data_IF_528559156084
#
_entry.id   IF_528559156084
#
_cell.length_a   1.000
_cell.length_b   1.000
_cell.length_c   1.000
_cell.angle_alpha   90.00
_cell.angle_beta   90.00
_cell.angle_gamma   90.00
#
_symmetry.space_group_name_H-M   'P 1'
#
loop_
_entity.id
_entity.type
_entity.pdbx_description
1 polymer ?
#
# COMPACT_ATOMS: atom_id res chain seq x y z
N UNK A 1 0.80 43.36 42.80
CA UNK A 1 2.06 42.95 42.33
C UNK A 1 1.91 40.95 41.96
N UNK A 2 1.24 40.31 40.94
CA UNK A 2 0.12 39.31 41.05
C UNK A 2 1.41 38.28 40.28
N UNK A 3 2.37 37.23 40.43
CA UNK A 3 3.66 36.55 40.09
C UNK A 3 2.87 35.56 39.60
N UNK A 4 3.12 35.15 37.95
CA UNK A 4 2.48 34.46 37.45
C UNK A 4 2.97 32.90 37.28
N UNK A 5 2.57 32.22 38.05
CA UNK A 5 3.36 30.89 37.76
C UNK A 5 2.47 29.97 36.81
N UNK A 6 4.23 29.89 35.83
CA UNK A 6 4.20 28.96 34.66
C UNK A 6 4.61 27.54 34.65
N UNK A 7 3.08 26.61 34.78
CA UNK A 7 3.80 25.61 35.44
C UNK A 7 4.31 25.06 33.55
N UNK A 8 5.81 24.87 33.97
CA UNK A 8 6.08 24.03 32.46
C UNK A 8 5.51 22.24 32.70
N UNK A 9 4.65 21.88 31.94
CA UNK A 9 4.29 20.80 31.74
C UNK A 9 5.50 19.78 31.36
N UNK A 10 6.79 19.37 31.66
CA UNK A 10 7.85 18.27 31.59
C UNK A 10 7.13 16.69 31.05
N UNK A 11 6.67 16.99 29.53
CA UNK A 11 5.79 15.16 29.52
C UNK A 11 7.66 14.82 29.51
N UNK A 12 7.96 14.04 30.48
CA UNK A 12 9.19 12.87 30.30
C UNK A 12 9.08 11.82 28.87
N UNK A 13 9.66 12.54 27.77
CA UNK A 13 10.18 11.29 26.75
C UNK A 13 10.86 10.32 27.31
N UNK A 14 10.56 9.33 27.92
CA UNK A 14 11.20 8.36 28.21
C UNK A 14 10.99 7.73 26.69
N UNK A 15 11.77 8.33 25.56
CA UNK A 15 12.13 7.01 24.27
C UNK A 15 12.82 5.48 24.75
N UNK A 16 12.08 4.83 25.29
CA UNK A 16 12.57 3.48 24.98
C UNK A 16 13.32 3.44 23.42
N UNK A 17 14.19 3.51 22.95
CA UNK A 17 14.55 2.92 21.67
C UNK A 17 14.42 1.30 21.16
N UNK A 18 13.73 1.11 20.61
CA UNK A 18 12.98 -0.16 20.60
C UNK A 18 14.20 -0.70 19.98
N UNK A 19 14.35 -2.26 20.38
CA UNK A 19 15.62 -2.58 20.17
C UNK A 19 15.31 -3.04 18.91
N UNK A 20 16.13 -2.92 17.75
CA UNK A 20 15.20 -3.21 16.66
C UNK A 20 16.28 -4.58 16.10
N UNK A 21 15.51 -5.97 16.68
CA UNK A 21 16.09 -6.87 16.01
C UNK A 21 16.49 -7.36 14.30
N UNK A 22 17.35 -7.67 14.06
CA UNK A 22 17.85 -7.84 12.82
C UNK A 22 16.27 -8.56 11.79
N UNK A 23 16.13 -7.83 11.17
CA UNK A 23 14.78 -8.71 10.16
C UNK A 23 14.46 -9.85 10.02
N UNK A 24 15.82 -10.80 10.03
CA UNK A 24 15.47 -12.56 9.65
C UNK A 24 14.71 -12.61 11.42
N UNK A 25 15.61 -12.27 12.40
CA UNK A 25 14.84 -12.58 13.82
C UNK A 25 13.51 -11.86 14.29
N UNK A 26 13.17 -10.97 13.58
CA UNK A 26 11.72 -10.55 14.17
C UNK A 26 10.72 -11.02 13.07
N UNK A 27 10.88 -11.28 11.81
CA UNK A 27 9.99 -11.90 11.00
C UNK A 27 9.57 -13.28 11.50
N UNK A 28 11.24 -14.10 12.11
CA UNK A 28 11.07 -15.22 12.44
C UNK A 28 10.34 -15.38 14.01
N UNK A 29 10.42 -14.48 14.82
CA UNK A 29 9.69 -14.57 15.82
C UNK A 29 8.00 -13.79 15.12
N UNK A 30 7.76 -12.85 14.27
CA UNK A 30 6.42 -13.12 14.27
C UNK A 30 5.77 -14.27 13.54
N UNK A 31 6.06 -15.06 12.51
CA UNK A 31 5.95 -16.27 12.38
C UNK A 31 5.63 -17.30 13.64
N UNK A 32 6.76 -17.36 14.41
CA UNK A 32 6.54 -18.41 15.53
C UNK A 32 5.43 -18.09 16.48
N UNK A 33 5.13 -16.57 16.41
CA UNK A 33 3.63 -16.32 17.36
C UNK A 33 2.59 -16.35 16.13
N UNK A 34 2.59 -16.07 15.10
CA UNK A 34 1.64 -16.50 14.29
C UNK A 34 1.38 -18.09 14.03
N UNK A 35 2.10 -19.31 13.94
CA UNK A 35 2.00 -20.31 13.56
C UNK A 35 1.89 -20.99 14.69
N UNK A 36 2.81 -20.91 16.03
CA UNK A 36 2.95 -21.62 17.35
C UNK A 36 2.30 -21.47 18.15
N UNK A 37 2.26 -19.91 18.32
CA UNK A 37 1.17 -19.64 19.79
C UNK A 37 0.00 -19.19 19.16
N UNK A 38 -0.74 -19.34 18.01
CA UNK A 38 -2.02 -19.22 17.64
C UNK A 38 -2.32 -18.06 17.89
N UNK A 39 -1.51 -16.99 18.41
CA UNK A 39 -1.31 -15.10 18.02
C UNK A 39 -1.91 -14.36 17.05
N UNK A 40 -3.08 -14.32 16.58
CA UNK A 40 -3.71 -13.24 15.45
C UNK A 40 -3.12 -11.48 15.40
N UNK A 41 -1.79 -11.83 15.20
CA UNK A 41 -1.34 -10.34 15.32
C UNK A 41 -0.86 -10.06 13.76
N UNK A 42 -1.21 -8.51 13.29
CA UNK A 42 -1.11 -7.87 12.35
C UNK A 42 0.47 -7.98 11.59
N UNK A 43 0.28 -8.06 10.33
CA UNK A 43 1.45 -7.88 9.63
C UNK A 43 1.82 -6.57 9.13
N UNK A 44 0.85 -6.37 8.15
CA UNK A 44 1.07 -5.13 7.45
C UNK A 44 -0.46 -4.35 7.83
N UNK A 45 0.09 -3.11 8.14
CA UNK A 45 -0.95 -1.59 8.46
C UNK A 45 -1.04 -0.99 6.96
N UNK A 46 -2.45 -1.04 6.22
CA UNK A 46 -2.75 0.45 5.21
C UNK A 46 -3.44 1.55 6.27
N UNK A 47 -2.60 2.33 6.15
CA UNK A 47 -2.31 3.49 6.81
C UNK A 47 -3.09 5.02 6.54
N UNK A 48 -4.62 4.98 6.09
CA UNK A 48 -4.53 5.95 5.19
C UNK A 48 -5.00 7.52 5.93
N UNK A 49 -3.88 8.16 6.12
CA UNK A 49 -3.66 9.62 6.66
C UNK A 49 -4.46 10.66 5.89
N UNK A 50 -4.83 10.74 4.87
CA UNK A 50 -6.29 11.25 4.33
C UNK A 50 -6.79 11.07 3.42
N UNK A 51 -7.81 11.68 3.00
CA UNK A 51 -8.74 11.25 2.04
C UNK A 51 -8.79 12.23 1.05
N UNK A 52 -8.02 13.49 1.24
CA UNK A 52 -7.71 14.41 0.15
C UNK A 52 -6.80 14.03 -0.80
N UNK A 53 -6.97 14.82 -1.82
CA UNK A 53 -6.23 13.71 -3.28
C UNK A 53 -6.58 15.48 -4.50
N UNK A 54 -5.40 15.14 -4.86
CA UNK A 54 -5.02 16.44 -6.24
C UNK A 54 -5.50 15.69 -7.54
N UNK A 55 -6.21 14.48 -7.32
CA UNK A 55 -6.63 13.83 -8.68
C UNK A 55 -8.43 13.67 -8.51
N UNK A 56 -9.19 13.15 -9.39
CA UNK A 56 -10.28 12.66 -9.66
C UNK A 56 -10.12 11.04 -10.40
N UNK A 57 -9.72 10.35 -10.11
CA UNK A 57 -9.50 9.44 -10.86
C UNK A 57 -10.45 7.91 -11.28
N UNK A 58 -11.26 7.60 -11.76
CA UNK A 58 -12.31 6.78 -12.08
C UNK A 58 -12.47 5.78 -11.23
N UNK A 59 -11.62 4.96 -10.73
CA UNK A 59 -11.63 4.09 -9.88
C UNK A 59 -11.50 4.15 -8.53
N UNK A 60 -11.91 5.15 -8.31
CA UNK A 60 -11.34 5.74 -6.85
C UNK A 60 -12.15 6.37 -6.09
N UNK A 61 -13.09 6.14 -5.03
CA UNK A 61 -14.32 6.23 -4.21
C UNK A 61 -13.51 7.45 -3.45
N UNK A 62 -12.46 7.88 -3.31
CA UNK A 62 -12.27 8.85 -2.25
C UNK A 62 -12.41 10.66 -2.62
N UNK A 63 -12.70 10.36 -3.90
CA UNK A 63 -12.82 12.30 -4.17
C UNK A 63 -14.19 12.08 -3.98
N UNK A 64 -14.85 10.92 -3.84
CA UNK A 64 -16.40 11.29 -3.93
C UNK A 64 -16.84 11.48 -2.20
N UNK A 65 -15.94 11.42 -1.65
CA UNK A 65 -16.58 11.53 -0.07
C UNK A 65 -16.75 13.18 0.52
N UNK A 66 -17.60 13.29 1.22
CA UNK A 66 -17.85 14.47 2.07
C UNK A 66 -16.29 15.30 2.49
N UNK A 67 -16.38 16.31 2.28
CA UNK A 67 -15.43 17.57 2.98
C UNK A 67 -14.68 17.14 4.11
N UNK A 68 -15.84 16.57 5.23
CA UNK A 68 -15.56 16.21 6.67
C UNK A 68 -14.50 15.23 7.02
N UNK A 69 -14.93 14.05 6.18
CA UNK A 69 -15.04 13.00 5.39
C UNK A 69 -12.83 13.26 5.28
N UNK A 70 -12.79 14.02 5.06
CA UNK A 70 -11.66 14.20 3.82
C UNK A 70 -10.38 15.16 4.66
N UNK A 71 -11.16 15.97 5.75
CA UNK A 71 -10.75 16.14 7.15
C UNK A 71 -9.12 15.53 7.41
N UNK A 72 -7.41 16.35 7.24
CA UNK A 72 -6.42 15.35 7.32
C UNK A 72 -6.64 14.69 8.68
N UNK A 73 -5.67 14.24 9.05
CA UNK A 73 -4.96 13.00 9.93
C UNK A 73 -4.93 14.22 10.87
N UNK A 74 -4.67 14.39 12.20
CA UNK A 74 -3.71 15.65 13.48
C UNK A 74 -2.64 14.72 13.52
N UNK A 75 -1.02 15.11 13.50
CA UNK A 75 -0.07 14.82 14.17
C UNK A 75 -0.11 13.96 15.27
N UNK A 76 -1.03 14.68 16.40
CA UNK A 76 -1.21 13.69 17.49
C UNK A 76 -1.92 12.52 17.17
N UNK A 77 -3.07 12.20 16.90
CA UNK A 77 -3.94 11.21 16.21
C UNK A 77 -2.83 10.43 15.38
N UNK A 78 -2.71 10.73 14.60
CA UNK A 78 -1.26 9.56 13.72
C UNK A 78 0.03 8.86 14.57
N UNK A 79 0.01 9.94 15.68
CA UNK A 79 1.17 9.46 16.46
C UNK A 79 0.71 8.22 17.30
N UNK A 80 -0.69 8.59 18.11
CA UNK A 80 -1.39 7.61 18.89
C UNK A 80 -1.23 6.25 18.07
N UNK A 81 -2.14 6.42 16.81
CA UNK A 81 -2.63 5.07 15.77
C UNK A 81 -1.33 3.96 15.92
N UNK A 82 0.00 4.97 15.39
CA UNK A 82 1.11 4.32 15.08
C UNK A 82 1.60 3.67 16.56
N UNK A 83 1.32 4.05 17.47
CA UNK A 83 1.68 3.53 18.91
C UNK A 83 0.67 2.58 19.03
N UNK A 84 -0.62 2.39 18.26
CA UNK A 84 -1.32 1.28 18.38
C UNK A 84 -1.20 0.10 18.04
N UNK A 85 -0.59 0.66 16.39
CA UNK A 85 -0.13 -0.22 15.56
C UNK A 85 0.50 -1.18 16.40
N UNK A 86 1.81 -0.75 17.00
CA UNK A 86 2.83 -0.91 17.49
C UNK A 86 2.66 -2.25 18.61
N UNK A 87 1.78 -1.84 19.59
CA UNK A 87 1.20 -2.51 20.38
C UNK A 87 0.62 -3.69 19.73
N UNK A 88 -0.09 -3.58 18.81
CA UNK A 88 -1.02 -4.66 18.19
C UNK A 88 0.50 -5.59 17.52
N UNK A 89 1.36 -5.27 17.36
CA UNK A 89 2.33 -5.81 16.98
C UNK A 89 2.63 -6.27 15.38
N UNK A 90 2.25 -5.03 14.95
CA UNK A 90 2.20 -4.54 13.53
C UNK A 90 3.69 -4.81 12.53
N UNK A 91 4.14 -5.24 12.27
CA UNK A 91 5.48 -5.03 11.47
C UNK A 91 5.66 -4.27 10.12
N UNK A 92 4.83 -3.71 9.42
CA UNK A 92 4.80 -2.84 8.55
C UNK A 92 4.18 -1.77 8.20
N UNK A 93 3.94 -0.68 8.27
CA UNK A 93 3.17 0.46 7.40
C UNK A 93 3.41 0.69 6.45
N UNK A 94 1.93 0.54 5.56
CA UNK A 94 2.07 1.56 4.37
C UNK A 94 1.10 3.24 4.63
N UNK A 95 1.75 3.93 4.10
CA UNK A 95 1.01 4.89 3.95
C UNK A 95 0.39 5.43 2.81
N UNK A 96 -0.72 5.65 2.79
CA UNK A 96 -1.60 5.57 1.66
C UNK A 96 -2.84 6.42 1.89
N UNK A 97 -3.68 6.50 1.06
CA UNK A 97 -4.96 7.46 1.12
C UNK A 97 -5.49 7.98 0.14
N UNK A 98 -6.13 9.26 0.18
CA UNK A 98 -6.21 9.77 -0.80
C UNK A 98 -4.66 10.16 -1.88
N UNK A 99 -4.03 11.25 -1.85
CA UNK A 99 -2.33 11.35 -1.46
C UNK A 99 -1.93 12.02 -0.45
N UNK A 100 -1.17 10.90 0.20
CA UNK A 100 -0.26 11.01 1.27
C UNK A 100 0.76 11.84 1.10
N UNK A 101 1.34 12.16 -0.10
CA UNK A 101 2.42 13.62 -0.23
C UNK A 101 1.16 15.12 0.28
N UNK A 102 0.09 14.61 0.20
CA UNK A 102 -0.44 16.09 0.70
C UNK A 102 -0.87 16.32 1.72
N UNK A 103 -0.33 15.59 2.64
CA UNK A 103 -0.39 15.84 3.94
C UNK A 103 -0.04 16.65 4.97
N UNK A 104 -0.53 17.74 6.09
CA UNK A 104 0.09 18.70 6.46
C UNK A 104 -0.69 18.49 7.61
N UNK A 105 -0.23 18.79 8.74
CA UNK A 105 -0.74 19.89 10.11
C UNK A 105 0.40 20.49 10.72
N UNK A 106 0.05 21.55 10.85
CA UNK A 106 0.95 23.16 11.06
C UNK A 106 2.11 22.67 10.05
N UNK A 107 3.20 22.90 10.72
CA UNK A 107 4.36 22.57 10.43
C UNK A 107 5.32 21.03 10.09
N UNK A 108 4.21 19.72 10.14
CA UNK A 108 4.55 18.81 10.16
C UNK A 108 4.12 18.25 9.04
N UNK A 109 4.94 16.96 7.93
CA UNK A 109 4.59 16.85 6.50
C UNK A 109 4.57 15.38 6.71
N UNK A 110 4.01 14.45 5.96
CA UNK A 110 4.13 13.50 5.67
C UNK A 110 5.55 12.89 6.14
N UNK A 111 6.68 13.07 5.80
CA UNK A 111 8.15 12.99 6.10
C UNK A 111 8.65 12.76 6.93
N UNK A 112 7.77 13.66 8.07
CA UNK A 112 8.65 13.40 9.46
C UNK A 112 7.36 12.36 10.34
N UNK A 113 5.95 12.24 9.91
CA UNK A 113 5.79 10.54 10.44
C UNK A 113 6.67 9.76 9.19
N UNK A 114 7.40 9.37 8.87
CA UNK A 114 7.85 8.47 7.83
C UNK A 114 9.06 8.11 8.71
N UNK A 115 9.66 8.99 9.19
CA UNK A 115 10.84 9.34 10.04
C UNK A 115 10.57 8.60 11.48
N UNK A 116 9.45 8.99 12.09
CA UNK A 116 8.96 8.48 13.25
C UNK A 116 8.61 7.13 12.92
N UNK A 117 7.86 6.58 12.37
CA UNK A 117 7.42 5.30 11.83
C UNK A 117 8.71 4.47 11.81
N UNK A 118 9.48 5.21 10.82
CA UNK A 118 11.13 4.35 10.53
C UNK A 118 11.81 4.14 12.13
N UNK A 119 11.51 4.53 12.93
CA UNK A 119 12.22 4.23 14.43
C UNK A 119 11.44 3.26 15.17
N UNK A 120 10.44 2.49 14.81
CA UNK A 120 9.60 2.05 15.26
C UNK A 120 9.05 0.64 14.59
N UNK A 121 8.73 0.47 13.10
CA UNK A 121 8.55 -0.33 12.32
C UNK A 121 9.38 -0.97 11.65
N UNK A 122 9.43 -2.58 11.31
CA UNK A 122 10.59 -3.03 10.41
C UNK A 122 10.55 -2.48 8.75
N UNK A 123 9.53 -2.22 8.78
CA UNK A 123 9.13 -1.68 7.43
C UNK A 123 8.29 -0.50 7.21
N UNK A 124 8.84 0.63 6.50
CA UNK A 124 7.48 1.93 5.85
C UNK A 124 7.69 1.66 4.70
N UNK A 125 6.36 1.99 4.24
CA UNK A 125 6.38 2.56 2.81
C UNK A 125 4.69 3.40 2.67
N UNK A 126 5.51 3.82 1.07
CA UNK A 126 4.22 4.93 0.76
C UNK A 126 3.53 4.72 -0.18
N UNK A 127 2.20 4.52 -0.86
CA UNK A 127 1.50 4.82 -1.96
C UNK A 127 1.33 5.26 -2.54
N UNK A 128 2.02 6.56 -3.68
CA UNK A 128 1.13 7.63 -4.28
C UNK A 128 0.72 8.14 -5.48
N UNK A 129 0.38 8.37 -6.21
CA UNK A 129 -0.24 8.97 -7.05
C UNK A 129 0.88 9.37 -8.06
N UNK A 130 2.15 9.61 -7.63
CA UNK A 130 3.42 9.82 -8.12
C UNK A 130 3.59 11.60 -8.93
N UNK A 131 2.53 12.70 -8.58
CA UNK A 131 2.29 13.89 -9.00
C UNK A 131 3.29 15.03 -8.16
N UNK A 132 3.21 14.53 -6.88
CA UNK A 132 4.43 15.24 -6.28
C UNK A 132 6.03 14.62 -6.19
N UNK A 133 7.24 15.25 -5.88
CA UNK A 133 8.39 15.06 -5.37
C UNK A 133 8.21 13.21 -5.04
N UNK A 134 9.14 12.72 -4.90
CA UNK A 134 9.22 10.92 -4.70
C UNK A 134 10.54 11.11 -3.60
N UNK A 135 10.49 12.26 -2.62
CA UNK A 135 11.55 12.36 -1.61
C UNK A 135 11.49 12.42 -0.53
N UNK A 136 10.07 11.60 0.36
CA UNK A 136 9.89 10.70 1.27
C UNK A 136 11.14 9.62 1.69
N UNK A 137 11.72 9.68 2.86
CA UNK A 137 12.43 8.97 3.44
C UNK A 137 11.50 7.34 3.85
N UNK A 138 11.21 6.91 3.07
CA UNK A 138 10.55 5.75 3.23
C UNK A 138 11.09 4.66 3.28
N UNK A 139 11.25 3.22 3.20
CA UNK A 139 11.87 1.78 2.80
C UNK A 139 11.39 2.02 1.36
N UNK A 140 10.09 1.95 0.66
CA UNK A 140 9.94 1.78 -0.54
C UNK A 140 8.48 2.25 -0.68
N UNK A 141 8.67 3.18 -2.11
CA UNK A 141 7.47 3.78 -2.87
C UNK A 141 6.70 2.89 -3.38
N UNK A 142 5.36 2.91 -3.76
CA UNK A 142 4.49 2.53 -4.79
C UNK A 142 4.03 3.82 -5.55
N UNK A 143 4.47 3.80 -6.67
CA UNK A 143 3.86 4.77 -7.38
C UNK A 143 2.43 4.43 -8.37
N UNK A 144 1.20 4.93 -8.63
CA UNK A 144 0.23 4.18 -8.97
C UNK A 144 -0.08 4.74 -10.69
N UNK A 145 0.27 3.58 -11.29
CA UNK A 145 0.21 4.24 -12.61
C UNK A 145 -0.52 2.68 -13.33
N UNK A 146 -1.95 3.03 -14.49
CA UNK A 146 -2.49 1.94 -15.06
C UNK A 146 -2.89 2.02 -16.09
N UNK A 147 -1.66 2.55 -16.44
CA UNK A 147 -1.04 1.78 -18.42
C UNK A 147 0.08 3.04 -18.54
N UNK A 148 0.21 3.22 -20.25
CA UNK A 148 0.69 4.22 -20.72
C UNK A 148 -0.31 5.84 -20.87
N UNK A 149 0.23 6.70 -21.69
CA UNK A 149 -0.06 8.05 -21.25
C UNK A 149 -1.54 7.38 -21.90
N UNK A 150 -1.93 7.33 -23.05
CA UNK A 150 -3.68 7.66 -23.26
C UNK A 150 -4.10 6.54 -21.96
N UNK A 151 -4.16 5.73 -21.80
CA UNK A 151 -4.90 4.59 -20.81
C UNK A 151 -4.73 5.18 -19.22
N UNK A 152 -3.23 5.29 -19.04
CA UNK A 152 -3.32 6.43 -17.95
C UNK A 152 -3.90 7.43 -17.65
N UNK A 153 -4.22 8.57 -18.39
CA UNK A 153 -4.98 9.38 -18.82
C UNK A 153 -6.57 9.70 -18.63
N UNK A 154 -7.06 9.01 -18.79
CA UNK A 154 -8.26 8.56 -18.91
C UNK A 154 -9.10 7.84 -17.92
N UNK A 155 -8.10 7.09 -17.29
CA UNK A 155 -8.03 6.94 -16.04
C UNK A 155 -8.02 7.76 -14.79
N UNK A 156 -6.82 8.28 -14.58
CA UNK A 156 -6.43 9.29 -13.74
C UNK A 156 -5.84 10.65 -14.00
N UNK A 157 -7.12 11.04 -14.53
CA UNK A 157 -7.27 12.61 -14.64
C UNK A 157 -6.00 13.30 -15.25
N UNK A 158 -5.21 13.21 -16.32
CA UNK A 158 -4.36 13.57 -17.58
C UNK A 158 -2.96 13.82 -16.58
N UNK A 159 -2.27 12.76 -16.00
CA UNK A 159 -1.14 12.81 -15.16
C UNK A 159 -0.17 11.76 -15.05
N UNK A 160 -0.20 11.08 -16.30
CA UNK A 160 1.13 10.46 -17.19
C UNK A 160 2.40 11.39 -16.96
N UNK A 161 2.55 12.50 -18.10
CA UNK A 161 3.90 13.21 -17.93
C UNK A 161 4.10 13.56 -16.83
N UNK A 162 3.62 14.16 -15.76
CA UNK A 162 3.96 15.12 -14.06
C UNK A 162 4.46 13.32 -13.80
N UNK A 163 3.97 12.70 -13.75
CA UNK A 163 4.43 11.32 -13.01
C UNK A 163 6.14 10.54 -13.67
N UNK A 164 5.56 10.62 -15.03
CA UNK A 164 7.44 10.43 -15.45
C UNK A 164 8.37 11.23 -15.23
N UNK A 165 7.80 12.68 -15.33
CA UNK A 165 9.19 13.50 -14.79
C UNK A 165 9.46 13.49 -13.37
N UNK A 166 8.47 12.82 -12.40
CA UNK A 166 9.05 13.19 -11.13
C UNK A 166 9.52 11.43 -10.63
N UNK A 167 9.60 10.48 -11.47
CA UNK A 167 10.37 9.30 -11.29
C UNK A 167 11.64 9.29 -12.12
N UNK A 168 11.88 10.10 -13.31
CA UNK A 168 13.29 10.54 -13.67
C UNK A 168 13.29 11.55 -12.58
N UNK A 169 13.01 11.95 -12.02
CA UNK A 169 14.06 13.06 -11.42
C UNK A 169 14.50 12.39 -9.94
N UNK A 170 13.34 11.05 -9.38
CA UNK A 170 13.52 10.87 -7.91
C UNK A 170 15.39 10.22 -7.38
N UNK A 171 15.89 10.32 -6.69
CA UNK A 171 16.60 9.93 -6.21
C UNK A 171 16.70 8.73 -4.72
N UNK A 172 14.95 8.11 -5.08
CA UNK A 172 14.71 6.97 -3.89
C UNK A 172 15.04 6.16 -4.49
N UNK A 173 15.82 4.86 -3.94
CA UNK A 173 16.89 3.80 -4.20
C UNK A 173 15.59 2.77 -4.69
N UNK A 174 13.89 2.78 -4.27
CA UNK A 174 13.25 1.55 -4.29
C UNK A 174 12.02 2.17 -4.40
N UNK A 175 11.23 2.46 -6.10
CA UNK A 175 10.74 2.93 -6.29
C UNK A 175 9.90 1.68 -7.67
N UNK A 176 9.00 1.30 -7.17
CA UNK A 176 7.98 0.38 -8.10
C UNK A 176 6.84 1.31 -8.42
N UNK A 177 6.42 0.58 -9.90
CA UNK A 177 4.53 0.86 -9.79
C UNK A 177 3.40 0.09 -9.59
N UNK A 178 2.46 0.18 -9.32
CA UNK A 178 1.67 -0.11 -8.88
C UNK A 178 -0.08 0.07 -9.93
N UNK A 179 -0.31 -1.03 -10.37
CA UNK A 179 -0.98 -1.35 -11.59
C UNK A 179 -2.20 -1.84 -11.03
N UNK A 180 -3.21 -1.17 -10.64
CA UNK A 180 -4.88 -1.31 -10.52
C UNK A 180 -5.35 -1.84 -12.28
N UNK A 181 -5.21 -3.52 -12.49
CA UNK A 181 -5.79 -3.92 -13.54
C UNK A 181 -7.53 -3.94 -13.83
N UNK A 182 -8.01 -3.54 -14.95
CA UNK A 182 -9.67 -3.03 -14.80
C UNK A 182 -10.22 -3.24 -16.65
N UNK A 183 -11.14 -3.45 -16.71
CA UNK A 183 -11.42 -3.63 -18.53
C UNK A 183 -10.82 -2.66 -19.07
N UNK A 184 -10.58 -1.71 -18.82
CA UNK A 184 -10.13 -0.62 -19.71
C UNK A 184 -8.42 -0.81 -20.19
N UNK A 185 -7.82 -1.60 -19.15
CA UNK A 185 -6.18 -1.31 -19.08
C UNK A 185 -5.72 -2.59 -19.10
N UNK A 186 -6.06 -3.83 -18.86
CA UNK A 186 -5.43 -4.68 -18.93
C UNK A 186 -5.03 -5.51 -20.24
N UNK A 187 -5.70 -5.37 -21.43
CA UNK A 187 -4.90 -5.49 -22.48
C UNK A 187 -3.54 -4.89 -22.85
N UNK A 188 -2.88 -3.87 -22.08
CA UNK A 188 -1.80 -2.85 -22.12
C UNK A 188 -0.80 -2.89 -20.98
N UNK A 189 -0.84 -4.33 -20.58
CA UNK A 189 -0.39 -4.49 -19.35
C UNK A 189 1.25 -4.81 -19.69
N UNK A 190 1.31 -5.33 -20.94
CA UNK A 190 2.91 -5.88 -21.42
C UNK A 190 3.24 -4.39 -22.19
N UNK A 191 2.79 -3.33 -22.50
CA UNK A 191 3.50 -1.88 -23.04
C UNK A 191 4.13 -1.24 -21.40
N UNK A 192 3.01 -0.88 -20.39
CA UNK A 192 3.61 -0.51 -19.23
C UNK A 192 4.54 -1.49 -18.36
N UNK A 193 4.57 -2.72 -18.16
CA UNK A 193 5.68 -4.02 -18.41
C UNK A 193 7.15 -3.48 -18.90
N UNK A 194 6.86 -3.37 -20.16
CA UNK A 194 8.04 -2.96 -20.87
C UNK A 194 8.82 -1.62 -20.51
N UNK A 195 7.58 -0.71 -20.19
CA UNK A 195 8.05 0.76 -19.87
C UNK A 195 9.04 0.46 -18.37
N UNK A 196 8.20 -0.48 -17.92
CA UNK A 196 9.07 -0.29 -15.96
C UNK A 196 10.27 -0.76 -16.63
N UNK A 197 10.58 -1.67 -17.35
CA UNK A 197 11.62 -2.27 -17.45
C UNK A 197 13.24 -1.38 -18.06
N UNK A 198 12.22 -0.35 -18.81
CA UNK A 198 13.54 0.75 -19.30
C UNK A 198 13.42 1.63 -18.59
N UNK A 199 13.23 2.41 -17.58
CA UNK A 199 13.40 2.62 -16.20
C UNK A 199 13.94 2.55 -15.97
N UNK A 200 15.32 3.13 -15.25
CA UNK A 200 16.70 2.86 -14.44
C UNK A 200 16.45 3.14 -13.16
N UNK A 201 15.08 4.25 -12.65
CA UNK A 201 15.06 4.36 -11.39
C UNK A 201 14.16 3.48 -10.88
N UNK A 202 13.54 2.40 -11.72
CA UNK A 202 12.09 1.76 -11.37
C UNK A 202 12.51 0.74 -11.07
N UNK A 203 12.43 -0.29 -9.95
CA UNK A 203 12.72 -1.73 -9.53
C UNK A 203 11.83 -3.09 -9.36
N UNK A 204 10.83 -2.46 -10.21
CA UNK A 204 9.66 -3.42 -11.16
C UNK A 204 8.28 -3.15 -10.74
N UNK A 205 7.28 -4.04 -10.89
CA UNK A 205 5.80 -3.34 -10.23
C UNK A 205 4.95 -4.43 -9.82
N UNK A 206 3.93 -4.26 -9.39
CA UNK A 206 2.83 -5.08 -8.81
C UNK A 206 1.71 -5.08 -9.73
N UNK A 207 1.08 -5.61 -9.44
CA UNK A 207 -0.72 -5.78 -10.37
C UNK A 207 -1.23 -6.36 -9.11
N UNK A 208 -3.24 -5.15 -9.69
CA UNK A 208 -4.05 -6.05 -8.55
C UNK A 208 -5.15 -5.91 -9.62
N UNK A 209 -6.26 -6.44 -9.40
CA UNK A 209 -7.42 -6.43 -10.34
C UNK A 209 -8.17 -5.24 -9.49
N UNK A 210 -8.66 -4.59 -9.98
CA UNK A 210 -10.17 -3.78 -9.71
C UNK A 210 -10.89 -4.53 -8.97
N UNK A 211 -11.61 -4.13 -8.11
CA UNK A 211 -12.75 -4.41 -7.39
C UNK A 211 -14.08 -3.07 -7.12
N UNK A 212 -15.27 -3.73 -7.51
CA UNK A 212 -16.38 -2.26 -7.47
C UNK A 212 -15.99 -1.75 -5.99
N UNK A 213 -16.40 -0.46 -5.55
CA UNK A 213 -16.74 -0.11 -4.12
C UNK A 213 -18.75 0.62 -4.27
N UNK A 214 -19.58 -0.39 -5.32
CA UNK A 214 -20.87 0.13 -5.70
C UNK A 214 -21.12 1.57 -6.56
N UNK A 215 -20.36 2.45 -6.49
CA UNK A 215 -20.48 3.86 -6.89
C UNK A 215 -20.65 4.59 -8.19
N UNK A 216 -20.81 3.72 -9.13
CA UNK A 216 -20.93 3.56 -10.36
C UNK A 216 -19.69 3.69 -11.22
N UNK A 217 -18.74 2.81 -11.00
CA UNK A 217 -17.39 2.00 -11.47
C UNK A 217 -17.48 0.87 -12.10
N UNK A 218 -18.92 0.37 -12.19
CA UNK A 218 -19.29 -1.27 -13.12
C UNK A 218 -18.60 -1.45 -14.49
N UNK A 219 -18.48 -0.66 -15.23
CA UNK A 219 -18.11 -0.59 -16.22
C UNK A 219 -16.20 -0.81 -16.46
N UNK A 220 -15.75 -0.83 -15.26
CA UNK A 220 -14.32 -1.11 -14.36
C UNK A 220 -13.73 -2.43 -14.45
N UNK A 221 -15.19 -3.04 -14.10
CA UNK A 221 -14.77 -4.32 -13.56
C UNK A 221 -14.16 -5.49 -14.88
N UNK A 222 -13.46 -6.31 -14.55
CA UNK A 222 -12.94 -7.40 -15.67
C UNK A 222 -14.76 -8.79 -15.70
N UNK A 223 -14.87 -9.16 -16.41
CA UNK A 223 -15.92 -10.68 -16.34
C UNK A 223 -14.29 -11.49 -16.26
N UNK A 224 -14.82 -12.64 -15.40
CA UNK A 224 -14.69 -13.99 -15.21
C UNK A 224 -13.15 -14.53 -16.38
N UNK A 225 -13.83 -14.35 -17.97
CA UNK A 225 -13.01 -14.54 -18.60
C UNK A 225 -11.88 -13.26 -18.73
N UNK A 226 -12.19 -12.18 -19.09
CA UNK A 226 -11.16 -11.32 -18.83
C UNK A 226 -10.30 -11.55 -17.63
N UNK A 227 -10.66 -11.48 -16.38
CA UNK A 227 -9.66 -11.64 -15.63
C UNK A 227 -8.75 -12.96 -15.80
N UNK A 228 -9.51 -14.10 -16.23
CA UNK A 228 -8.28 -15.29 -16.70
C UNK A 228 -7.27 -14.84 -17.78
N UNK A 229 -7.83 -14.36 -18.96
CA UNK A 229 -7.04 -13.83 -20.01
C UNK A 229 -5.97 -12.77 -19.60
N UNK A 230 -6.18 -11.81 -18.19
CA UNK A 230 -5.18 -10.76 -17.92
C UNK A 230 -4.19 -11.51 -17.03
N UNK A 231 -4.60 -12.71 -16.43
CA UNK A 231 -3.77 -13.38 -15.76
C UNK A 231 -2.89 -14.23 -16.41
N UNK A 232 -3.49 -15.24 -17.00
CA UNK A 232 -2.68 -15.51 -18.50
C UNK A 232 -1.31 -15.17 -18.90
N UNK A 233 -1.95 -13.98 -19.50
CA UNK A 233 -1.29 -12.51 -20.05
C UNK A 233 0.08 -11.91 -18.89
N UNK A 234 -0.50 -11.97 -17.79
CA UNK A 234 0.54 -11.43 -16.87
C UNK A 234 1.58 -12.59 -16.41
N UNK A 235 1.64 -13.72 -16.49
CA UNK A 235 2.10 -15.09 -15.92
C UNK A 235 3.05 -15.47 -17.80
N UNK A 236 2.86 -15.04 -18.83
CA UNK A 236 3.86 -15.03 -19.73
C UNK A 236 4.32 -14.01 -19.69
N UNK A 237 4.21 -12.69 -20.17
CA UNK A 237 5.35 -11.58 -19.11
C UNK A 237 6.33 -11.72 -18.15
N UNK A 238 5.85 -12.64 -17.01
CA UNK A 238 6.47 -12.96 -15.98
C UNK A 238 7.59 -14.00 -16.53
N UNK A 239 7.41 -15.14 -17.66
CA UNK A 239 8.06 -15.86 -17.78
C UNK A 239 9.34 -15.34 -19.02
N UNK A 240 8.84 -14.42 -19.29
CA UNK A 240 9.54 -13.84 -20.41
C UNK A 240 10.63 -12.81 -19.91
N UNK A 241 10.32 -12.60 -18.22
CA UNK A 241 11.13 -11.63 -17.58
C UNK A 241 10.78 -10.48 -17.60
N UNK A 242 9.71 -9.59 -17.41
CA UNK A 242 9.44 -8.49 -17.18
C UNK A 242 9.15 -8.69 -16.09
N UNK A 243 9.34 -7.08 -15.46
CA UNK A 243 9.71 -7.03 -14.11
C UNK A 243 8.12 -7.04 -12.80
N UNK A 244 7.31 -8.20 -13.19
CA UNK A 244 5.98 -7.78 -12.96
C UNK A 244 6.68 -8.98 -11.28
N UNK A 245 6.34 -8.29 -10.33
CA UNK A 245 7.16 -8.52 -8.71
C UNK A 245 5.59 -9.78 -8.15
N UNK A 246 4.65 -10.01 -8.77
CA UNK A 246 3.76 -10.48 -7.79
C UNK A 246 3.95 -11.94 -7.98
N UNK A 247 3.79 -12.81 -6.71
CA UNK A 247 4.25 -14.50 -6.88
C UNK A 247 3.29 -15.09 -8.00
N UNK A 248 3.72 -16.02 -8.87
CA UNK A 248 3.29 -17.41 -9.27
C UNK A 248 1.98 -18.16 -8.93
N UNK A 249 2.60 -18.25 -7.75
CA UNK A 249 1.52 -19.23 -7.33
C UNK A 249 0.53 -18.47 -7.39
N UNK A 250 0.36 -17.20 -6.57
CA UNK A 250 -1.24 -16.47 -5.85
C UNK A 250 -1.81 -16.04 -7.31
N UNK A 251 -1.04 -15.30 -8.78
CA UNK A 251 -1.73 -15.47 -9.44
C UNK A 251 -2.10 -16.00 -10.32
N UNK A 252 -2.11 -17.52 -10.26
CA UNK A 252 -2.72 -18.77 -10.15
C UNK A 252 -3.81 -18.78 -9.47
N UNK A 253 -3.54 -19.13 -8.29
CA UNK A 253 -4.78 -19.58 -7.18
C UNK A 253 -5.82 -18.17 -7.21
N UNK A 254 -5.98 -17.41 -8.03
CA UNK A 254 -6.78 -16.09 -8.15
C UNK A 254 -7.81 -16.66 -9.89
N UNK A 255 -7.26 -17.30 -10.29
CA UNK A 255 -7.98 -17.59 -11.65
C UNK A 255 -9.00 -18.34 -11.15
N UNK A 256 -9.17 -19.05 -10.28
CA UNK A 256 -10.35 -19.64 -9.20
C UNK A 256 -10.77 -19.39 -7.76
N UNK A 257 -9.78 -18.50 -7.26
CA UNK A 257 -9.74 -18.49 -6.18
C UNK A 257 -9.45 -19.37 -4.90
N UNK A 258 -8.90 -20.39 -5.39
CA UNK A 258 -7.96 -21.35 -5.14
C UNK A 258 -6.87 -20.87 -4.02
N UNK A 259 -7.11 -20.09 -3.07
CA UNK A 259 -6.25 -19.80 -2.05
C UNK A 259 -7.41 -19.44 -0.40
N UNK A 260 -6.56 -19.41 0.60
CA UNK A 260 -6.94 -18.97 1.88
C UNK A 260 -6.27 -18.00 2.05
N UNK A 261 -7.57 -17.15 2.66
CA UNK A 261 -7.12 -15.54 2.63
C UNK A 261 -7.17 -15.58 4.47
N UNK A 262 -5.58 -15.28 4.71
CA UNK A 262 -5.65 -14.73 6.45
C UNK A 262 -5.80 -13.18 6.46
N UNK A 263 -7.00 -12.88 6.05
CA UNK A 263 -7.20 -11.48 6.42
C UNK A 263 -6.78 -10.37 7.61
N UNK A 264 -6.57 -11.17 8.72
CA UNK A 264 -6.15 -10.87 9.76
C UNK A 264 -5.08 -10.41 10.08
N UNK A 265 -4.69 -10.90 8.87
CA UNK A 265 -2.92 -10.50 8.83
C UNK A 265 -2.53 -8.72 8.73
N UNK A 266 -4.04 -7.85 8.08
CA UNK A 266 -4.07 -6.72 7.48
C UNK A 266 -4.70 -5.82 8.75
N UNK A 267 -4.33 -4.72 9.35
CA UNK A 267 -4.44 -3.81 9.92
C UNK A 267 -5.12 -2.22 9.10
N UNK A 268 -6.15 -1.85 9.07
CA UNK A 268 -6.08 -0.70 8.55
C UNK A 268 -6.58 0.92 9.86
N UNK A 269 -5.81 1.47 9.60
CA UNK A 269 -6.15 3.60 10.28
C UNK A 269 -6.88 3.59 9.19
N UNK A 270 -7.73 4.72 9.58
CA UNK A 270 -8.49 6.15 8.73
C UNK A 270 -8.25 7.29 9.22
N UNK A 271 -8.61 8.35 8.35
CA UNK A 271 -8.10 9.38 8.78
C UNK A 271 -8.54 10.19 9.99
N UNK A 272 -9.88 9.45 10.63
CA UNK A 272 -10.26 9.97 11.93
C UNK A 272 -9.66 9.16 13.18
N UNK A 273 -8.39 8.54 12.85
CA UNK A 273 -8.22 7.36 13.50
C UNK A 273 -8.27 6.34 14.29
N UNK A 274 -9.80 5.48 13.65
CA UNK A 274 -10.56 4.47 13.76
C UNK A 274 -9.47 3.64 12.99
N UNK A 275 -9.16 2.25 14.14
CA UNK A 275 -8.30 1.14 13.38
C UNK A 275 -9.18 -0.20 13.55
N UNK A 276 -9.40 -0.90 12.15
CA UNK A 276 -10.21 -1.92 11.91
C UNK A 276 -8.96 -3.10 11.62
N UNK A 277 -9.21 -3.94 12.60
CA UNK A 277 -8.50 -5.21 11.82
C UNK A 277 -9.26 -6.12 10.53
N UNK A 278 -8.23 -6.44 9.90
CA UNK A 278 -8.62 -7.23 8.50
C UNK A 278 -8.49 -6.37 7.21
N UNK A 279 -9.03 -7.45 6.48
CA UNK A 279 -9.22 -6.72 5.04
C UNK A 279 -9.90 -5.28 4.78
N UNK A 280 -8.90 -4.45 4.38
CA UNK A 280 -9.69 -3.26 4.37
C UNK A 280 -11.08 -3.15 3.57
N UNK A 281 -10.98 -3.99 2.30
CA UNK A 281 -12.51 -4.15 1.29
C UNK A 281 -13.70 -4.31 2.39
N UNK A 282 -13.19 -5.00 3.47
CA UNK A 282 -14.50 -5.52 4.21
C UNK A 282 -14.96 -4.30 5.14
N UNK A 283 -14.57 -3.50 5.64
CA UNK A 283 -14.94 -2.20 6.12
C UNK A 283 -16.00 -1.25 5.25
N UNK A 284 -15.63 -1.26 4.35
CA UNK A 284 -16.75 -0.77 3.03
C UNK A 284 -18.04 -0.83 2.44
N UNK A 285 -18.18 -2.17 2.56
CA UNK A 285 -19.48 -2.87 1.98
C UNK A 285 -19.57 -3.53 1.84
N UNK A 286 -20.51 -4.82 0.98
CA UNK A 286 -20.85 -5.98 1.07
C UNK A 286 -19.48 -6.65 0.19
N UNK A 287 -18.83 -7.71 0.51
CA UNK A 287 -17.50 -7.92 -0.37
C UNK A 287 -18.21 -9.24 -1.05
N UNK A 288 -18.02 -9.79 -2.28
CA UNK A 288 -17.65 -10.91 -2.48
C UNK A 288 -16.32 -11.55 -2.53
N UNK A 289 -15.90 -12.03 -1.77
CA UNK A 289 -14.41 -12.91 -1.70
C UNK A 289 -14.22 -13.58 -2.72
N UNK A 290 -15.34 -14.01 -3.60
CA UNK A 290 -15.07 -15.63 -4.34
C UNK A 290 -14.60 -14.86 -6.19
N UNK A 291 -14.39 -13.41 -5.67
CA UNK A 291 -14.41 -12.96 -7.12
C UNK A 291 -12.94 -11.77 -6.36
N UNK A 292 -12.46 -11.66 -5.15
CA UNK A 292 -11.34 -11.20 -4.79
C UNK A 292 -10.38 -11.08 -5.77
N UNK A 293 -9.33 -9.88 -6.66
CA UNK A 293 -8.38 -9.42 -6.92
C UNK A 293 -7.47 -9.07 -6.04
N UNK A 294 -7.50 -8.66 -4.93
CA UNK A 294 -6.92 -7.80 -4.14
C UNK A 294 -5.30 -8.58 -3.57
N UNK A 295 -4.52 -8.64 -4.76
CA UNK A 295 -3.24 -9.25 -4.47
C UNK A 295 -1.92 -8.81 -2.83
N UNK A 296 -2.33 -7.74 -2.55
CA UNK A 296 -1.95 -7.12 -1.31
C UNK A 296 -2.18 -8.34 -0.25
N UNK A 297 -3.30 -8.86 -0.17
CA UNK A 297 -3.48 -10.07 0.96
C UNK A 297 -4.10 -11.17 0.39
N UNK A 298 -3.10 -11.87 -0.54
CA UNK A 298 -3.26 -12.77 -1.37
C UNK A 298 -1.62 -13.27 -1.25
N UNK A 299 -0.84 -12.18 -1.11
CA UNK A 299 0.82 -12.51 -1.15
C UNK A 299 0.99 -12.59 0.51
N UNK A 300 0.21 -11.70 1.00
CA UNK A 300 0.66 -11.76 2.69
C UNK A 300 0.16 -12.62 3.23
N UNK A 301 -1.03 -13.61 2.61
CA UNK A 301 -1.68 -14.77 3.19
C UNK A 301 -1.17 -16.09 2.60
N UNK A 302 -0.14 -16.08 1.21
CA UNK A 302 0.40 -16.46 0.80
C UNK A 302 2.01 -16.97 1.46
N UNK A 303 2.26 -15.37 2.07
CA UNK A 303 3.62 -15.57 2.65
C UNK A 303 3.52 -16.83 4.30
N UNK A 304 2.22 -16.06 4.93
CA UNK A 304 1.95 -16.37 6.06
C UNK A 304 1.57 -18.09 5.88
N UNK A 305 1.34 -18.55 4.86
CA UNK A 305 1.15 -19.86 4.41
C UNK A 305 2.93 -20.69 3.56
N UNK A 306 3.61 -20.15 4.08
CA UNK A 306 5.02 -20.42 3.54
C UNK A 306 5.34 -20.58 2.09
N UNK A 307 4.02 -20.19 1.03
CA UNK A 307 4.51 -20.37 -0.10
C UNK A 307 5.79 -19.60 -0.40
N UNK A 308 6.88 -20.50 -1.63
CA UNK A 308 8.11 -19.36 -1.78
C UNK A 308 8.07 -18.22 -2.52
N UNK A 309 7.16 -18.39 -3.30
CA UNK A 309 6.66 -17.55 -4.08
C UNK A 309 6.28 -15.71 -3.95
N UNK A 310 5.50 -16.09 -2.81
CA UNK A 310 5.01 -15.06 -2.11
C UNK A 310 6.01 -14.77 -0.96
N UNK A 311 6.90 -15.42 0.20
CA UNK A 311 7.86 -14.94 0.48
C UNK A 311 9.20 -14.23 -0.37
N UNK A 312 9.13 -14.76 -1.43
CA UNK A 312 10.53 -14.30 -2.25
C UNK A 312 10.35 -12.64 -2.97
N UNK A 313 8.32 -12.44 -3.38
CA UNK A 313 7.82 -11.72 -3.75
C UNK A 313 7.96 -10.49 -2.62
N UNK A 314 7.90 -10.77 -1.55
CA UNK A 314 7.51 -9.63 0.03
C UNK A 314 9.14 -9.36 -0.03
N UNK A 315 9.96 -9.94 0.08
CA UNK A 315 11.75 -10.06 0.22
C UNK A 315 12.26 -9.38 -1.07
N UNK A 316 11.36 -8.88 -1.94
CA UNK A 316 11.75 -8.32 -2.99
C UNK A 316 10.98 -6.61 -2.71
N UNK A 317 10.15 -6.93 -2.66
CA UNK A 317 9.06 -5.53 -2.64
C UNK A 317 9.73 -4.83 -0.90
N UNK A 318 10.03 -5.87 0.52
CA UNK A 318 9.67 -4.48 1.34
C UNK A 318 11.65 -5.54 2.03
N UNK A 319 12.22 -6.20 1.56
CA UNK A 319 13.42 -6.65 2.46
C UNK A 319 14.68 -6.32 1.52
N UNK A 320 14.87 -6.53 0.52
CA UNK A 320 15.62 -6.41 -0.30
C UNK A 320 16.42 -4.77 0.30
N UNK A 321 17.58 -4.86 0.05
CA UNK A 321 18.76 -3.63 0.31
C UNK A 321 19.31 -3.56 -0.67
#
# INVERSE_FOLDING_TARGET
MKIFNIALHEKKNTTLKALHFPWPLDLSWFFLQRKILGREIPLLASFKITYRCNLTCRACPFHLRSDDEKAPMSWDTAIDALESLRRHGTRMVVFEGGEPLLWRDGSYRLHDLVLYARQHFLRVAVTTNGTLPLDVPSHTIWVSMDGLKETHDELRSNSFDLICSNIKKTKHPRVFIHCTLNRHNWRDVDSLAKWVQEMPTLKGMTVQFFYPYDQGEDDLSLSLEERCAAIKKILELKKSGLPILNSVSRLRAMIDNSWFCHDDILINVDPDGTITKGCYVKSRGEINCDSCGFTPVAEASGALDFIPGSLYAGWRLFLKV
#
